data_IF_204905899260
#
_entry.id   IF_204905899260
#
_cell.length_a   1.000
_cell.length_b   1.000
_cell.length_c   1.000
_cell.angle_alpha   90.00
_cell.angle_beta   90.00
_cell.angle_gamma   90.00
#
_symmetry.space_group_name_H-M   'P 1'
#
loop_
_entity.id
_entity.type
_entity.pdbx_description
1 polymer ?
#
# COMPACT_ATOMS: atom_id res chain seq x y z
N UNK A 1 -37.63 10.65 -21.67
CA UNK A 1 -36.16 10.35 -20.60
C UNK A 1 -35.93 8.49 -21.00
N UNK A 2 -35.09 8.40 -22.01
CA UNK A 2 -33.73 7.20 -22.10
C UNK A 2 -32.60 8.17 -21.49
N UNK A 3 -32.24 7.66 -20.25
CA UNK A 3 -31.04 7.92 -19.19
C UNK A 3 -30.11 6.78 -19.96
N UNK A 4 -28.88 7.29 -20.40
CA UNK A 4 -28.18 6.05 -20.48
C UNK A 4 -27.61 5.95 -19.09
N UNK A 5 -27.72 3.97 -19.21
CA UNK A 5 -27.46 3.57 -17.95
C UNK A 5 -28.54 2.41 -17.30
N UNK A 6 -29.72 2.57 -17.88
CA UNK A 6 -31.10 1.70 -17.86
C UNK A 6 -31.08 0.41 -18.77
N UNK A 7 -30.63 -0.89 -17.57
CA UNK A 7 -31.00 -2.05 -18.31
C UNK A 7 -32.08 -3.13 -17.70
N UNK A 8 -32.74 -3.81 -18.45
CA UNK A 8 -33.89 -4.38 -18.37
C UNK A 8 -32.94 -5.99 -18.14
N UNK A 9 -33.36 -6.16 -17.26
CA UNK A 9 -33.31 -7.84 -16.00
C UNK A 9 -33.98 -8.26 -15.19
N UNK A 10 -34.54 -9.39 -16.04
CA UNK A 10 -34.94 -10.51 -14.90
C UNK A 10 -34.54 -11.00 -13.99
N UNK A 11 -34.87 -10.87 -12.80
CA UNK A 11 -34.33 -10.76 -11.51
C UNK A 11 -35.02 -12.57 -10.58
N UNK A 12 -34.48 -13.10 -10.34
CA UNK A 12 -35.28 -14.40 -9.21
C UNK A 12 -35.32 -13.68 -7.68
N UNK A 13 -36.70 -13.83 -7.74
CA UNK A 13 -36.34 -13.64 -5.57
C UNK A 13 -35.84 -14.48 -4.92
N UNK A 14 -35.23 -14.04 -3.97
CA UNK A 14 -34.96 -14.90 -3.18
C UNK A 14 -36.11 -15.57 -2.57
N UNK A 15 -35.88 -16.48 -1.94
CA UNK A 15 -37.29 -17.42 -1.28
C UNK A 15 -38.23 -18.16 -2.75
N UNK A 16 -38.08 -17.65 -3.77
CA UNK A 16 -39.10 -17.69 -4.86
C UNK A 16 -38.74 -18.24 -5.61
N UNK A 17 -39.08 -19.26 -6.91
CA UNK A 17 -38.36 -20.08 -7.84
C UNK A 17 -39.20 -19.23 -8.65
N UNK A 18 -39.78 -17.93 -8.78
CA UNK A 18 -40.23 -17.28 -9.98
C UNK A 18 -39.12 -15.43 -10.29
N UNK A 19 -39.12 -15.52 -11.90
CA UNK A 19 -38.38 -14.24 -12.25
C UNK A 19 -39.04 -13.17 -12.36
N UNK A 20 -38.60 -12.01 -11.82
CA UNK A 20 -39.46 -10.89 -11.44
C UNK A 20 -38.70 -9.57 -13.02
N UNK A 21 -39.72 -9.19 -14.10
CA UNK A 21 -38.86 -8.14 -14.87
C UNK A 21 -38.13 -7.21 -13.85
N UNK A 22 -37.26 -6.41 -13.51
CA UNK A 22 -36.50 -5.45 -13.02
C UNK A 22 -36.00 -5.13 -13.46
N UNK A 23 -35.34 -3.12 -13.54
CA UNK A 23 -34.60 -2.15 -14.30
C UNK A 23 -33.09 -2.72 -13.27
N UNK A 24 -32.04 -2.53 -13.63
CA UNK A 24 -31.12 -2.15 -13.57
C UNK A 24 -30.54 -0.54 -13.80
N UNK A 25 -30.48 1.00 -13.03
CA UNK A 25 -29.98 2.04 -13.19
C UNK A 25 -28.32 1.79 -12.96
N UNK A 26 -27.10 2.28 -13.92
CA UNK A 26 -26.17 2.77 -13.50
C UNK A 26 -26.17 4.40 -13.54
N UNK A 27 -25.45 5.23 -12.75
CA UNK A 27 -25.23 6.66 -12.81
C UNK A 27 -23.63 6.49 -12.27
N UNK A 28 -23.02 8.02 -12.40
CA UNK A 28 -21.84 8.36 -11.65
C UNK A 28 -21.92 7.50 -9.97
N UNK A 29 -22.59 7.60 -9.48
CA UNK A 29 -22.61 7.67 -7.93
C UNK A 29 -23.08 6.15 -7.31
N UNK A 30 -23.88 5.96 -7.99
CA UNK A 30 -24.63 4.45 -7.68
C UNK A 30 -24.87 3.78 -8.29
N UNK A 31 -25.02 2.08 -8.43
CA UNK A 31 -26.03 1.48 -8.94
C UNK A 31 -27.56 1.38 -8.10
N UNK A 32 -28.41 1.39 -8.86
CA UNK A 32 -29.73 1.45 -8.69
C UNK A 32 -30.40 0.47 -9.35
N UNK A 33 -31.13 -0.73 -8.41
CA UNK A 33 -32.57 -1.34 -8.33
C UNK A 33 -33.82 -1.00 -8.24
N UNK A 34 -34.24 -1.03 -9.54
CA UNK A 34 -35.62 0.00 -10.06
C UNK A 34 -36.94 -0.76 -10.29
N UNK A 35 -38.34 -0.99 -9.96
CA UNK A 35 -39.50 -1.59 -10.88
C UNK A 35 -39.83 -1.51 -12.25
N UNK A 36 -39.82 -2.30 -12.46
CA UNK A 36 -40.16 -1.75 -14.38
C UNK A 36 -41.72 -1.11 -14.33
N UNK A 37 -42.78 -1.37 -13.52
CA UNK A 37 -43.80 -1.07 -13.50
C UNK A 37 -43.89 0.65 -12.89
N UNK A 38 -43.53 0.72 -12.07
CA UNK A 38 -43.83 1.63 -10.88
C UNK A 38 -42.51 2.71 -11.29
N UNK A 39 -41.73 2.48 -11.88
CA UNK A 39 -40.14 2.89 -11.81
C UNK A 39 -39.73 3.64 -10.74
N UNK A 40 -39.93 2.92 -9.52
CA UNK A 40 -39.56 3.55 -8.14
C UNK A 40 -38.37 2.85 -7.83
N UNK A 41 -36.91 3.61 -6.97
CA UNK A 41 -36.22 3.03 -6.76
C UNK A 41 -36.54 2.07 -5.43
N UNK A 42 -35.99 0.81 -5.53
CA UNK A 42 -36.37 -0.15 -4.53
C UNK A 42 -34.80 -0.16 -3.84
N UNK A 43 -33.59 -0.24 -4.58
CA UNK A 43 -32.28 -0.04 -3.78
C UNK A 43 -31.58 0.27 -4.16
N UNK A 44 -30.32 0.98 -3.64
CA UNK A 44 -29.32 1.67 -4.24
C UNK A 44 -27.98 1.40 -3.59
N UNK A 45 -27.16 1.31 -4.42
CA UNK A 45 -25.69 0.78 -4.04
C UNK A 45 -24.74 1.97 -4.13
N UNK A 46 -23.94 2.54 -3.47
CA UNK A 46 -22.84 3.38 -4.18
C UNK A 46 -21.65 2.67 -4.76
N UNK A 47 -21.16 3.29 -5.63
CA UNK A 47 -20.34 2.42 -6.46
C UNK A 47 -18.61 2.61 -5.76
N UNK A 48 -18.82 3.25 -4.33
CA UNK A 48 -17.90 3.53 -3.76
C UNK A 48 -17.54 1.73 -2.48
N UNK A 49 -18.75 1.19 -2.38
CA UNK A 49 -19.37 -0.04 -2.02
C UNK A 49 -18.58 -1.25 -2.88
N UNK A 50 -18.99 -1.23 -4.25
CA UNK A 50 -19.19 -2.17 -5.28
C UNK A 50 -17.51 -2.62 -4.96
N UNK A 51 -16.88 -3.97 -4.67
CA UNK A 51 -15.16 -4.59 -4.51
C UNK A 51 -15.35 -5.36 -5.24
N UNK A 52 -16.16 -6.06 -6.89
CA UNK A 52 -15.90 -6.48 -7.79
C UNK A 52 -17.40 -7.13 -8.30
N UNK A 53 -16.83 -7.25 -9.78
CA UNK A 53 -17.82 -7.54 -10.70
C UNK A 53 -17.57 -8.90 -11.58
N UNK A 54 -18.69 -9.63 -11.95
CA UNK A 54 -18.42 -10.75 -12.67
C UNK A 54 -19.65 -10.82 -13.62
N UNK A 55 -18.76 -10.88 -15.26
CA UNK A 55 -19.49 -10.72 -16.47
C UNK A 55 -19.52 -12.01 -16.90
N UNK A 56 -20.59 -12.71 -17.16
CA UNK A 56 -20.64 -14.25 -18.37
C UNK A 56 -22.06 -13.56 -19.22
N UNK A 57 -21.90 -14.50 -20.13
CA UNK A 57 -22.53 -14.28 -21.31
C UNK A 57 -24.37 -14.01 -21.27
N UNK A 58 -24.69 -14.82 -19.66
CA UNK A 58 -26.06 -14.20 -19.68
C UNK A 58 -26.14 -14.01 -17.91
N UNK A 59 -25.22 -13.70 -17.33
CA UNK A 59 -25.11 -13.57 -16.13
C UNK A 59 -24.58 -12.27 -15.53
N UNK A 60 -24.75 -11.46 -14.69
CA UNK A 60 -24.06 -10.54 -14.35
C UNK A 60 -24.24 -10.26 -12.88
N UNK A 61 -22.82 -10.30 -12.25
CA UNK A 61 -22.71 -10.48 -10.67
C UNK A 61 -22.69 -9.27 -10.26
N UNK A 62 -22.81 -8.47 -9.00
CA UNK A 62 -21.87 -7.34 -7.90
C UNK A 62 -21.66 -8.05 -6.45
N UNK A 63 -20.49 -8.19 -6.39
CA UNK A 63 -19.97 -8.13 -5.10
C UNK A 63 -19.65 -6.53 -4.30
N UNK A 64 -20.38 -6.46 -3.13
CA UNK A 64 -20.40 -5.86 -2.20
C UNK A 64 -19.15 -6.07 -1.12
N UNK A 65 -18.43 -7.19 -1.12
CA UNK A 65 -17.79 -7.76 0.24
C UNK A 65 -18.66 -7.84 1.43
N UNK A 66 -17.99 -6.87 2.46
CA UNK A 66 -18.64 -6.24 4.05
C UNK A 66 -19.53 -5.74 4.03
N UNK A 67 -19.99 -4.99 2.83
CA UNK A 67 -21.06 -3.63 2.95
C UNK A 67 -22.00 -4.36 3.03
N UNK A 68 -22.16 -5.61 2.53
CA UNK A 68 -23.79 -6.25 2.18
C UNK A 68 -23.17 -8.03 2.20
N UNK A 69 -24.47 -8.57 3.07
CA UNK A 69 -24.39 -10.02 2.98
C UNK A 69 -25.19 -10.31 1.67
N UNK A 70 -24.31 -10.98 0.95
CA UNK A 70 -24.37 -11.86 -0.39
C UNK A 70 -24.27 -11.10 -1.46
N UNK A 71 -23.87 -11.74 -2.92
CA UNK A 71 -23.82 -11.43 -4.24
C UNK A 71 -25.58 -10.89 -4.77
N UNK A 72 -25.31 -10.09 -5.28
CA UNK A 72 -26.43 -9.43 -6.07
C UNK A 72 -26.07 -9.93 -7.57
N UNK A 73 -27.28 -10.99 -8.12
CA UNK A 73 -26.69 -11.87 -9.10
C UNK A 73 -27.68 -11.50 -10.28
N UNK A 74 -27.80 -11.36 -11.43
CA UNK A 74 -29.17 -11.22 -12.23
C UNK A 74 -28.49 -11.90 -13.62
N UNK A 75 -29.73 -12.34 -14.22
CA UNK A 75 -29.34 -12.61 -15.60
C UNK A 75 -29.36 -11.59 -16.85
N UNK A 76 -28.61 -11.04 -17.51
CA UNK A 76 -28.69 -9.96 -18.60
C UNK A 76 -27.79 -10.64 -19.70
N UNK A 77 -28.16 -10.06 -20.86
CA UNK A 77 -26.94 -10.54 -22.01
C UNK A 77 -25.80 -9.01 -21.97
N UNK A 78 -26.15 -8.16 -21.29
CA UNK A 78 -25.63 -6.54 -21.54
C UNK A 78 -25.03 -6.47 -19.98
N UNK A 79 -24.26 -7.90 -20.09
CA UNK A 79 -23.58 -7.88 -18.48
C UNK A 79 -22.18 -6.99 -18.71
N UNK A 80 -21.66 -7.35 -20.21
CA UNK A 80 -19.90 -6.62 -20.78
C UNK A 80 -20.21 -5.19 -20.15
N UNK A 81 -21.50 -4.61 -21.25
CA UNK A 81 -21.80 -2.98 -21.08
C UNK A 81 -21.82 -2.78 -19.61
N UNK A 82 -22.60 -3.06 -18.76
CA UNK A 82 -22.83 -2.80 -17.43
C UNK A 82 -21.33 -2.31 -16.85
N UNK A 83 -20.44 -3.75 -16.75
CA UNK A 83 -19.30 -3.94 -16.45
C UNK A 83 -18.16 -2.77 -17.11
N UNK A 84 -18.48 -2.35 -18.45
CA UNK A 84 -17.89 -1.45 -18.55
C UNK A 84 -18.18 0.01 -18.16
N UNK A 85 -19.39 0.19 -17.80
CA UNK A 85 -19.96 1.33 -17.59
C UNK A 85 -19.65 1.57 -15.98
N UNK A 86 -19.62 0.38 -15.34
CA UNK A 86 -19.39 1.04 -13.96
C UNK A 86 -17.64 0.95 -13.46
N UNK A 87 -16.83 -0.03 -14.21
CA UNK A 87 -15.23 0.29 -14.53
C UNK A 87 -15.28 1.64 -15.15
N UNK A 88 -15.40 2.09 -16.01
CA UNK A 88 -15.08 3.74 -15.95
C UNK A 88 -15.66 5.07 -15.42
N UNK A 89 -17.06 4.40 -14.47
CA UNK A 89 -17.13 5.72 -12.81
C UNK A 89 -16.40 5.78 -11.83
N UNK A 90 -15.91 4.02 -11.37
CA UNK A 90 -15.03 3.92 -10.69
C UNK A 90 -13.80 4.66 -11.22
N UNK A 91 -12.94 4.11 -11.82
CA UNK A 91 -12.21 4.84 -12.98
C UNK A 91 -12.30 6.54 -12.28
N UNK A 92 -13.47 6.98 -12.36
CA UNK A 92 -13.32 8.68 -12.24
C UNK A 92 -13.19 8.80 -10.55
N UNK A 93 -14.03 7.91 -10.00
CA UNK A 93 -14.09 8.56 -8.59
C UNK A 93 -13.00 8.46 -8.12
N UNK A 94 -11.73 6.80 -8.35
CA UNK A 94 -10.51 6.75 -7.68
C UNK A 94 -9.64 8.40 -8.16
N UNK A 95 -9.44 8.01 -9.64
CA UNK A 95 -8.91 9.69 -9.79
C UNK A 95 -9.19 10.87 -9.10
N UNK A 96 -10.50 10.93 -8.94
CA UNK A 96 -11.16 12.48 -8.38
C UNK A 96 -10.74 12.08 -7.21
N UNK A 97 -10.64 11.10 -6.21
CA UNK A 97 -10.08 11.01 -5.28
C UNK A 97 -8.90 10.96 -4.86
N UNK A 98 -7.66 10.29 -5.31
CA UNK A 98 -6.34 10.64 -5.40
C UNK A 98 -6.21 12.00 -5.77
N UNK A 99 -6.59 12.77 -6.90
CA UNK A 99 -5.78 14.68 -6.99
C UNK A 99 -6.81 14.92 -5.96
N UNK A 100 -7.56 14.42 -4.78
CA UNK A 100 -8.37 15.20 -4.07
C UNK A 100 -7.18 15.19 -2.42
N UNK A 101 -6.49 14.10 -2.45
CA UNK A 101 -5.68 13.56 -1.43
C UNK A 101 -4.27 14.36 -1.96
N UNK A 102 -3.98 14.71 -2.94
CA UNK A 102 -2.81 15.26 -3.63
C UNK A 102 -2.68 17.22 -3.29
N UNK A 103 -4.43 17.29 -1.96
CA UNK A 103 -4.13 19.04 -2.07
C UNK A 103 -2.97 18.79 -0.39
N UNK A 104 -2.51 18.11 -0.07
CA UNK A 104 -1.42 18.36 1.38
C UNK A 104 -0.49 18.08 1.51
N UNK A 105 0.40 18.93 0.07
CA UNK A 105 1.91 19.13 -0.07
C UNK A 105 1.93 20.78 0.61
N UNK A 106 1.67 20.87 1.70
CA UNK A 106 2.74 21.91 1.97
C UNK A 106 4.01 21.88 2.25
N UNK A 107 4.77 22.25 0.78
CA UNK A 107 5.84 22.65 -0.21
C UNK A 107 6.00 23.25 -1.01
N UNK A 108 6.65 24.67 -0.46
CA UNK A 108 7.24 25.25 -1.06
C UNK A 108 6.62 26.42 -2.49
N UNK A 109 6.80 27.73 -1.83
CA UNK A 109 5.73 28.95 -2.50
C UNK A 109 7.13 29.03 -4.00
N UNK A 110 6.93 28.06 -4.85
CA UNK A 110 7.87 28.62 -6.12
C UNK A 110 7.32 27.85 -7.37
N UNK A 111 6.39 27.47 -7.15
CA UNK A 111 6.00 26.47 -8.36
C UNK A 111 4.47 26.92 -9.10
N UNK A 112 4.95 28.21 -9.46
CA UNK A 112 4.12 28.91 -10.69
C UNK A 112 3.70 28.32 -11.49
N UNK A 113 2.60 27.98 -12.45
CA UNK A 113 2.06 27.35 -13.63
C UNK A 113 3.04 27.63 -14.49
N UNK A 114 4.34 27.03 -15.33
CA UNK A 114 5.14 27.49 -16.32
C UNK A 114 3.97 26.50 -17.36
N UNK A 115 2.98 27.75 -17.92
CA UNK A 115 2.37 27.51 -19.59
C UNK A 115 3.50 26.91 -20.19
N UNK A 116 4.08 25.66 -20.77
CA UNK A 116 4.86 25.39 -21.53
C UNK A 116 4.52 25.92 -23.22
N UNK A 117 4.92 27.08 -23.07
CA UNK A 117 4.30 27.95 -24.64
C UNK A 117 5.23 26.96 -25.94
N UNK A 118 4.82 26.08 -26.48
CA UNK A 118 6.05 25.14 -27.27
C UNK A 118 6.02 25.99 -28.51
N UNK A 119 7.35 26.78 -28.04
CA UNK A 119 8.08 27.41 -29.77
C UNK A 119 8.33 26.54 -29.85
N UNK A 120 8.89 26.25 -31.69
CA UNK A 120 9.29 25.56 -32.70
C UNK A 120 10.81 25.09 -32.16
N UNK A 121 10.49 23.87 -31.80
CA UNK A 121 12.61 23.43 -31.13
C UNK A 121 13.48 23.88 -31.86
N UNK A 122 14.51 25.03 -31.62
CA UNK A 122 15.54 25.12 -32.14
C UNK A 122 16.34 23.81 -31.65
N UNK A 123 16.89 23.34 -32.78
CA UNK A 123 17.74 21.47 -32.96
C UNK A 123 19.16 22.38 -32.24
N UNK A 124 19.45 21.80 -31.30
CA UNK A 124 20.89 22.03 -30.24
C UNK A 124 21.97 20.79 -31.05
N UNK A 125 22.52 21.31 -32.15
CA UNK A 125 23.28 20.53 -33.08
C UNK A 125 25.24 20.13 -31.92
N UNK A 126 25.02 19.19 -31.19
CA UNK A 126 26.10 19.02 -30.94
C UNK A 126 26.90 18.39 -32.03
N UNK A 127 27.83 18.69 -32.23
CA UNK A 127 28.87 18.13 -33.43
C UNK A 127 30.26 18.03 -32.34
N UNK A 128 30.47 16.82 -32.48
CA UNK A 128 31.94 16.63 -32.37
C UNK A 128 32.95 16.80 -32.91
N UNK A 129 33.56 18.29 -33.09
CA UNK A 129 34.85 18.54 -34.05
C UNK A 129 34.86 20.17 -34.36
N UNK A 130 35.38 20.95 -34.06
CA UNK A 130 35.48 22.36 -34.47
C UNK A 130 35.39 22.73 -35.95
N UNK A 131 33.80 23.68 -35.77
CA UNK A 131 33.12 24.12 -36.91
C UNK A 131 33.67 25.69 -36.93
N UNK A 132 34.58 25.79 -38.14
CA UNK A 132 35.17 26.89 -38.52
C UNK A 132 33.92 27.91 -39.06
N UNK A 133 34.37 29.19 -38.62
CA UNK A 133 32.73 29.97 -39.10
C UNK A 133 33.21 30.19 -40.54
N UNK A 134 31.78 30.07 -40.89
CA UNK A 134 31.64 30.95 -41.63
C UNK A 134 30.25 29.66 -42.67
N UNK A 135 29.50 28.63 -42.40
CA UNK A 135 28.54 27.91 -42.93
C UNK A 135 27.29 28.18 -42.60
N UNK A 136 26.41 28.84 -43.74
CA UNK A 136 25.13 28.79 -43.55
C UNK A 136 24.63 27.64 -43.96
N UNK A 137 23.11 27.18 -42.77
CA UNK A 137 22.30 26.22 -43.27
C UNK A 137 21.43 26.97 -44.75
N UNK A 138 20.95 26.02 -45.50
CA UNK A 138 20.65 26.28 -46.56
C UNK A 138 19.51 25.56 -46.33
N UNK A 139 17.68 25.72 -46.55
CA UNK A 139 16.82 24.82 -46.53
C UNK A 139 16.67 23.84 -47.93
N UNK A 140 16.11 22.74 -47.84
CA UNK A 140 15.77 22.00 -48.87
C UNK A 140 14.86 21.07 -48.74
N UNK A 141 13.90 21.18 -49.68
CA UNK A 141 12.76 21.00 -49.42
C UNK A 141 12.93 19.11 -49.53
N UNK A 142 12.01 18.54 -48.82
CA UNK A 142 12.48 16.58 -48.69
C UNK A 142 11.08 16.33 -49.33
N UNK A 143 10.82 16.31 -50.70
CA UNK A 143 9.86 15.47 -51.68
C UNK A 143 11.16 14.30 -52.88
N UNK A 144 11.74 13.69 -52.47
CA UNK A 144 12.17 12.87 -53.52
C UNK A 144 11.62 10.81 -53.32
N UNK A 145 11.22 10.87 -54.55
CA UNK A 145 10.50 9.48 -55.02
C UNK A 145 11.68 8.61 -54.52
N UNK A 146 10.19 7.42 -53.98
CA UNK A 146 11.22 6.10 -53.84
C UNK A 146 11.68 5.53 -54.84
N UNK A 147 12.74 4.66 -54.59
CA UNK A 147 13.43 4.16 -55.70
C UNK A 147 13.42 2.19 -55.31
N UNK A 148 12.49 1.99 -55.78
CA UNK A 148 13.32 0.27 -55.72
C UNK A 148 13.97 -0.22 -56.29
N UNK A 149 15.11 -0.98 -55.16
CA UNK A 149 16.03 -1.87 -55.73
C UNK A 149 15.57 -3.28 -55.57
N UNK A 150 16.19 -4.33 -56.31
CA UNK A 150 15.73 -5.94 -56.12
C UNK A 150 17.31 -6.11 -55.70
N UNK A 151 17.12 -7.19 -55.16
CA UNK A 151 18.28 -7.57 -54.42
C UNK A 151 19.05 -8.90 -55.38
N UNK A 152 20.52 -8.97 -55.50
CA UNK A 152 21.32 -10.34 -55.73
C UNK A 152 22.40 -10.08 -55.21
N UNK A 153 22.43 -11.24 -54.87
CA UNK A 153 23.91 -11.98 -54.26
C UNK A 153 25.44 -10.86 -54.01
N UNK A 154 26.07 -11.71 -52.84
CA UNK A 154 27.14 -11.95 -51.92
C UNK A 154 28.29 -11.79 -53.15
N UNK A 155 29.68 -11.63 -52.18
CA UNK A 155 30.19 -11.53 -50.40
C UNK A 155 31.44 -11.26 -50.46
N UNK A 156 31.70 -10.78 -49.35
CA UNK A 156 32.94 -10.51 -48.18
C UNK A 156 33.90 -9.12 -48.24
N UNK A 157 34.38 -8.94 -47.80
CA UNK A 157 35.25 -8.06 -47.14
C UNK A 157 35.17 -7.15 -45.81
N UNK A 158 36.41 -7.77 -45.40
CA UNK A 158 36.49 -7.66 -43.70
C UNK A 158 37.38 -5.69 -43.54
N UNK A 159 37.26 -5.24 -42.24
CA UNK A 159 38.45 -4.51 -42.16
C UNK A 159 37.68 -2.83 -41.28
N UNK A 160 37.95 -3.06 -39.56
CA UNK A 160 37.88 -2.23 -39.33
C UNK A 160 37.74 -0.76 -39.28
N UNK A 161 37.19 -0.17 -38.10
CA UNK A 161 37.41 1.33 -37.25
C UNK A 161 36.51 2.40 -36.88
N UNK A 162 36.17 1.76 -35.80
CA UNK A 162 35.70 2.82 -35.12
C UNK A 162 34.77 3.91 -34.80
N UNK A 163 33.91 4.46 -33.88
CA UNK A 163 33.31 5.56 -33.05
C UNK A 163 32.27 6.45 -34.11
N UNK A 164 30.99 6.09 -33.12
CA UNK A 164 30.42 6.23 -31.77
C UNK A 164 29.16 6.23 -31.60
N UNK A 165 28.46 6.08 -30.41
CA UNK A 165 26.96 7.02 -29.95
C UNK A 165 25.94 6.70 -30.80
N UNK A 166 25.09 6.14 -30.71
CA UNK A 166 24.14 6.16 -29.31
C UNK A 166 22.57 6.63 -29.80
N UNK A 167 21.15 6.47 -29.10
CA UNK A 167 20.02 7.06 -29.12
C UNK A 167 19.36 6.87 -30.29
N UNK A 168 18.10 5.74 -30.58
CA UNK A 168 17.05 5.86 -29.62
C UNK A 168 16.23 6.90 -30.01
N UNK A 169 14.77 5.96 -30.95
CA UNK A 169 13.92 5.02 -30.33
C UNK A 169 13.11 4.89 -31.21
N UNK A 170 12.33 3.90 -31.09
CA UNK A 170 10.40 3.66 -31.11
C UNK A 170 10.31 3.56 -32.77
N UNK A 171 9.63 2.42 -33.25
CA UNK A 171 8.04 2.00 -33.41
C UNK A 171 8.03 0.66 -34.58
N UNK A 172 7.67 -0.54 -33.78
CA UNK A 172 6.73 -1.12 -34.49
C UNK A 172 6.73 -1.25 -36.49
N UNK A 173 6.89 -2.73 -36.95
CA UNK A 173 6.27 -3.23 -37.84
C UNK A 173 7.02 -4.62 -37.66
N UNK A 174 5.62 -5.83 -37.39
CA UNK A 174 6.39 -7.34 -37.12
C UNK A 174 5.96 -7.90 -38.66
N UNK A 175 7.02 -8.88 -38.92
CA UNK A 175 7.17 -9.58 -39.80
C UNK A 175 8.31 -10.23 -39.55
N UNK A 176 8.20 -11.95 -39.74
CA UNK A 176 8.72 -12.97 -39.58
C UNK A 176 9.87 -13.23 -40.35
N UNK A 177 10.78 -13.72 -39.37
CA UNK A 177 11.33 -15.44 -39.58
C UNK A 177 12.56 -15.28 -38.97
N UNK A 178 12.71 -16.63 -38.05
CA UNK A 178 14.17 -17.56 -37.57
C UNK A 178 14.35 -16.91 -36.78
N UNK A 179 14.70 -16.74 -35.53
CA UNK A 179 16.09 -16.96 -34.47
C UNK A 179 16.11 -18.47 -33.76
N UNK A 180 17.32 -18.94 -34.11
CA UNK A 180 17.65 -20.55 -33.60
C UNK A 180 17.81 -19.81 -31.91
N UNK A 181 17.66 -21.30 -31.90
CA UNK A 181 18.17 -22.07 -30.22
C UNK A 181 18.94 -21.30 -29.20
N UNK A 182 17.24 -20.91 -28.27
CA UNK A 182 17.70 -22.02 -27.26
C UNK A 182 18.37 -21.03 -26.14
N UNK A 183 17.88 -19.79 -25.87
CA UNK A 183 18.00 -19.51 -24.39
C UNK A 183 16.64 -19.45 -23.66
N UNK A 184 16.47 -20.62 -23.08
CA UNK A 184 15.54 -20.19 -21.89
C UNK A 184 14.92 -19.51 -21.35
N UNK A 185 14.24 -18.34 -21.62
CA UNK A 185 13.84 -17.25 -20.99
C UNK A 185 13.52 -18.02 -19.50
N UNK A 186 14.25 -17.91 -18.64
CA UNK A 186 13.68 -18.46 -17.30
C UNK A 186 12.83 -17.61 -16.88
N UNK A 187 12.08 -17.53 -16.83
CA UNK A 187 10.46 -17.16 -16.27
C UNK A 187 11.19 -17.49 -14.78
N UNK A 188 12.10 -16.31 -14.29
CA UNK A 188 12.20 -16.14 -12.76
C UNK A 188 10.78 -15.95 -12.28
N UNK A 189 10.75 -16.47 -11.38
CA UNK A 189 8.90 -16.54 -10.47
C UNK A 189 8.54 -15.13 -10.53
N UNK A 190 7.24 -15.27 -10.61
CA UNK A 190 6.49 -13.59 -11.29
C UNK A 190 5.87 -13.91 -9.19
N UNK A 191 6.84 -13.40 -8.74
CA UNK A 191 5.41 -12.69 -7.29
C UNK A 191 4.63 -12.10 -7.77
N UNK A 192 3.34 -12.77 -7.48
CA UNK A 192 2.27 -11.91 -7.80
C UNK A 192 2.02 -10.01 -7.38
N UNK A 193 1.65 -9.56 -8.07
CA UNK A 193 1.92 -8.37 -7.97
C UNK A 193 1.77 -7.61 -6.18
N UNK A 194 0.75 -7.95 -5.89
CA UNK A 194 0.43 -8.10 -4.34
C UNK A 194 1.61 -8.37 -3.40
N UNK A 195 2.60 -9.74 -3.39
CA UNK A 195 3.68 -10.19 -2.80
C UNK A 195 4.53 -8.71 -2.97
N UNK A 196 4.72 -8.48 -3.66
CA UNK A 196 5.94 -7.63 -3.90
C UNK A 196 5.42 -6.09 -3.48
N UNK A 197 4.28 -5.77 -3.69
CA UNK A 197 3.32 -4.30 -2.59
C UNK A 197 3.97 -4.51 -1.08
N UNK A 198 3.71 -5.85 -0.77
CA UNK A 198 3.70 -6.47 0.70
C UNK A 198 5.51 -5.86 1.29
N UNK A 199 6.00 -6.79 -0.06
CA UNK A 199 7.84 -6.62 0.55
C UNK A 199 8.11 -5.09 0.76
N UNK A 200 7.73 -4.62 -0.20
CA UNK A 200 7.91 -3.20 -0.29
C UNK A 200 7.85 -2.14 1.03
N UNK A 201 6.33 -2.63 1.41
CA UNK A 201 5.76 -2.19 2.87
C UNK A 201 6.37 -2.67 3.73
N UNK A 202 7.01 -4.02 4.10
CA UNK A 202 7.68 -4.26 5.06
C UNK A 202 9.28 -3.89 4.93
N UNK A 203 9.73 -3.64 4.02
CA UNK A 203 11.41 -2.45 3.62
C UNK A 203 11.07 -1.27 4.02
N UNK A 204 9.98 -0.59 3.89
CA UNK A 204 9.11 0.50 4.12
C UNK A 204 9.40 0.64 5.68
N UNK A 205 8.60 -0.42 6.28
CA UNK A 205 8.36 -0.09 7.46
C UNK A 205 9.95 -0.66 8.33
N UNK A 206 10.47 -1.57 8.20
CA UNK A 206 12.06 -1.95 8.58
C UNK A 206 12.89 -0.41 8.62
N UNK A 207 12.76 0.29 7.88
CA UNK A 207 13.60 1.68 7.88
C UNK A 207 12.68 2.38 8.82
N UNK A 208 11.24 2.39 9.10
CA UNK A 208 10.55 2.99 10.10
C UNK A 208 11.07 2.74 11.67
N UNK A 209 11.60 1.49 11.35
CA UNK A 209 11.97 0.97 12.63
C UNK A 209 13.50 1.43 12.82
N UNK A 210 14.81 1.86 11.87
CA UNK A 210 15.61 2.18 11.76
C UNK A 210 15.65 4.11 12.27
N UNK A 211 14.57 4.28 12.05
CA UNK A 211 13.93 5.86 12.10
C UNK A 211 13.57 6.03 13.42
N UNK A 212 13.09 5.20 13.97
CA UNK A 212 12.61 5.33 15.33
C UNK A 212 13.55 5.01 16.60
N UNK A 213 14.90 4.37 15.86
CA UNK A 213 15.95 4.04 16.97
C UNK A 213 17.18 5.35 16.85
N UNK A 214 17.16 6.07 15.29
CA UNK A 214 17.69 7.31 15.35
C UNK A 214 17.14 7.98 16.24
N UNK A 215 15.52 8.78 16.24
CA UNK A 215 14.67 9.41 16.97
C UNK A 215 14.81 8.96 18.23
N UNK A 216 15.08 7.93 18.93
CA UNK A 216 15.40 7.48 20.08
C UNK A 216 17.01 7.84 21.13
N UNK A 217 17.93 8.26 20.11
CA UNK A 217 19.00 8.65 20.20
C UNK A 217 19.34 10.27 19.82
N UNK A 218 18.55 10.97 19.33
CA UNK A 218 18.75 12.10 18.76
C UNK A 218 18.59 12.72 20.25
N UNK A 219 18.96 14.35 20.35
CA UNK A 219 19.04 15.33 21.26
C UNK A 219 17.50 15.88 21.19
N UNK A 220 16.70 15.55 22.25
CA UNK A 220 15.30 16.10 22.48
C UNK A 220 14.83 17.60 22.19
N UNK A 221 13.91 17.83 21.50
CA UNK A 221 14.26 19.62 20.93
C UNK A 221 12.87 19.46 21.80
N UNK A 222 13.31 19.96 23.64
CA UNK A 222 12.08 20.56 24.34
C UNK A 222 11.89 21.74 24.47
N UNK A 223 11.05 22.68 23.92
CA UNK A 223 11.00 23.89 24.15
C UNK A 223 10.25 24.16 24.94
N UNK A 224 11.57 24.63 26.21
CA UNK A 224 10.63 25.64 27.56
C UNK A 224 10.03 26.59 27.44
N UNK A 225 8.39 26.83 27.78
CA UNK A 225 7.86 27.77 28.15
C UNK A 225 8.24 29.00 28.88
N UNK A 226 8.22 30.10 28.36
CA UNK A 226 8.76 31.12 29.70
C UNK A 226 7.84 31.12 30.81
N UNK A 227 7.95 30.32 32.11
CA UNK A 227 7.27 30.28 33.26
C UNK A 227 7.25 31.28 34.30
N UNK A 228 6.29 32.10 34.79
CA UNK A 228 6.43 33.13 35.70
C UNK A 228 6.85 32.69 37.34
N UNK A 229 6.66 31.03 37.68
CA UNK A 229 6.92 30.70 38.85
C UNK A 229 7.48 29.38 38.85
N UNK A 230 8.03 28.75 39.84
CA UNK A 230 8.30 27.42 39.49
C UNK A 230 7.14 26.26 39.51
N UNK A 231 5.73 26.62 40.46
CA UNK A 231 4.83 26.17 40.81
C UNK A 231 4.12 26.03 38.73
N UNK A 232 4.20 26.64 37.99
CA UNK A 232 3.78 26.46 37.02
C UNK A 232 4.21 25.48 35.76
N UNK A 233 6.05 25.96 36.14
CA UNK A 233 6.89 24.98 35.51
C UNK A 233 6.78 23.68 36.32
N UNK A 234 6.85 23.20 36.97
CA UNK A 234 6.31 21.48 37.67
C UNK A 234 4.86 21.22 36.94
N UNK A 235 3.85 22.28 36.82
CA UNK A 235 2.88 21.59 36.54
C UNK A 235 2.74 21.02 35.21
N UNK A 236 3.49 22.23 34.22
CA UNK A 236 3.55 21.82 33.07
C UNK A 236 4.43 20.57 32.67
N UNK A 237 5.36 20.52 33.24
CA UNK A 237 6.32 18.97 33.37
C UNK A 237 5.31 18.00 33.84
N UNK A 238 4.48 17.89 34.41
CA UNK A 238 3.70 16.96 34.61
C UNK A 238 2.57 16.69 34.03
N UNK A 239 2.37 17.50 32.90
CA UNK A 239 1.20 17.36 32.28
C UNK A 239 2.28 16.88 31.21
N UNK A 240 3.27 17.25 30.48
CA UNK A 240 3.86 17.07 29.46
C UNK A 240 4.38 15.28 29.75
N UNK A 241 4.70 14.81 31.14
CA UNK A 241 5.11 13.71 31.08
C UNK A 241 3.57 12.76 31.06
N UNK A 242 2.68 13.50 31.60
CA UNK A 242 1.17 12.47 30.78
C UNK A 242 0.57 12.17 29.98
N UNK A 243 1.07 13.70 28.69
CA UNK A 243 0.54 13.51 27.38
C UNK A 243 1.78 12.37 26.65
N UNK A 244 3.03 12.69 27.25
CA UNK A 244 4.16 11.19 26.36
C UNK A 244 3.71 9.95 27.13
N UNK A 245 3.62 9.70 27.99
CA UNK A 245 3.19 8.52 28.47
C UNK A 245 1.32 7.76 27.40
N UNK A 246 0.29 8.78 27.74
CA UNK A 246 -0.87 8.40 26.75
C UNK A 246 -0.43 8.55 25.68
N UNK A 247 0.35 9.32 24.70
CA UNK A 247 0.99 8.84 23.43
C UNK A 247 1.55 7.52 23.01
N UNK A 248 2.50 7.04 23.93
CA UNK A 248 2.98 5.95 23.89
C UNK A 248 2.37 4.63 23.96
N UNK A 249 1.53 4.87 25.27
CA UNK A 249 0.52 3.66 25.48
C UNK A 249 -0.34 3.62 24.22
N UNK A 250 -0.90 4.85 23.55
CA UNK A 250 -2.05 4.28 22.44
C UNK A 250 -0.77 3.59 21.25
N UNK A 251 0.31 4.45 20.83
CA UNK A 251 1.11 3.72 19.77
C UNK A 251 1.56 2.25 20.30
N UNK A 252 1.44 1.85 21.31
CA UNK A 252 1.69 0.49 21.63
C UNK A 252 0.74 -0.11 21.73
N UNK A 253 -0.51 -0.05 21.89
CA UNK A 253 -1.87 -0.59 21.66
C UNK A 253 -2.60 -1.09 20.54
N UNK A 254 -1.50 0.36 19.77
CA UNK A 254 -2.51 0.42 18.44
C UNK A 254 -1.08 -0.98 17.55
N UNK A 255 -0.58 -0.73 17.74
CA UNK A 255 1.24 -1.79 17.30
C UNK A 255 0.52 -2.97 17.54
N UNK A 256 0.68 -3.43 19.18
CA UNK A 256 -0.18 -4.91 19.49
C UNK A 256 -1.56 -5.42 19.13
N UNK A 257 -2.32 -4.66 18.63
CA UNK A 257 -3.64 -5.16 17.73
C UNK A 257 -2.79 -5.37 16.20
N UNK A 258 -1.72 -4.48 15.99
CA UNK A 258 -1.71 -4.77 14.18
C UNK A 258 -0.87 -5.96 14.07
N UNK A 259 0.05 -6.06 15.34
CA UNK A 259 0.91 -7.40 15.25
C UNK A 259 0.18 -8.68 15.29
N UNK A 260 -1.16 -8.70 16.51
CA UNK A 260 -2.06 -9.83 16.42
C UNK A 260 -2.91 -9.89 15.52
N UNK A 261 -2.88 -9.41 14.48
CA UNK A 261 -3.49 -9.19 13.20
C UNK A 261 -2.77 -9.38 11.85
N UNK A 262 -1.34 -9.73 11.81
CA UNK A 262 -0.31 -10.04 10.78
C UNK A 262 -0.68 -11.15 11.30
N UNK A 263 -0.53 -12.20 12.80
CA UNK A 263 -0.17 -13.32 12.95
C UNK A 263 -1.82 -14.10 12.81
N UNK A 264 -2.30 -13.50 12.60
CA UNK A 264 -3.81 -13.81 12.67
C UNK A 264 -4.21 -14.36 10.68
N UNK A 265 -3.63 -13.21 10.32
CA UNK A 265 -3.86 -13.44 8.76
C UNK A 265 -2.81 -14.34 7.86
N UNK A 266 -1.20 -14.05 8.50
CA UNK A 266 -0.27 -15.27 7.78
C UNK A 266 -0.72 -16.73 8.61
N UNK A 267 -2.07 -17.21 9.33
CA UNK A 267 -2.63 -18.33 9.05
C UNK A 267 -3.46 -19.05 7.82
N UNK A 268 -3.68 -18.01 7.25
CA UNK A 268 -5.41 -18.49 5.85
C UNK A 268 -3.88 -17.98 4.69
N UNK A 269 -3.92 -19.07 4.27
CA UNK A 269 -2.59 -19.53 3.17
C UNK A 269 -3.40 -18.55 1.90
N UNK A 270 -4.32 -18.59 1.76
CA UNK A 270 -5.16 -18.26 0.54
C UNK A 270 -5.69 -16.52 0.65
N UNK A 271 -4.91 -15.32 -0.33
CA UNK A 271 -5.38 -13.97 -0.48
C UNK A 271 -4.58 -13.48 0.70
N UNK A 272 -4.04 -13.08 1.51
CA UNK A 272 -3.36 -12.13 2.89
C UNK A 272 -2.77 -11.00 2.53
N UNK A 273 -2.03 -10.93 1.40
CA UNK A 273 -0.62 -9.68 1.26
C UNK A 273 -1.21 -8.39 1.33
N UNK A 274 -2.20 -8.10 1.01
CA UNK A 274 -2.77 -6.01 1.24
C UNK A 274 -3.17 -6.16 2.70
N UNK A 275 -4.23 -7.14 3.49
CA UNK A 275 -3.96 -6.78 4.68
C UNK A 275 -3.20 -6.87 5.44
N UNK A 276 -2.34 -7.86 5.48
CA UNK A 276 -0.92 -7.39 5.99
C UNK A 276 -0.13 -6.94 5.89
N UNK A 277 -0.05 -5.92 4.63
CA UNK A 277 0.47 -5.04 4.20
C UNK A 277 0.02 -4.08 4.86
N UNK A 278 -1.25 -3.79 5.22
CA UNK A 278 -1.86 -2.87 5.66
C UNK A 278 -1.80 -2.49 7.53
N UNK A 279 -1.97 -3.87 7.94
CA UNK A 279 -1.35 -4.12 9.50
C UNK A 279 0.09 -3.66 9.56
N UNK A 280 1.02 -3.81 9.01
CA UNK A 280 2.77 -3.78 8.59
C UNK A 280 2.52 -2.12 8.71
N UNK A 281 1.82 -1.72 7.77
CA UNK A 281 2.21 -0.09 7.46
C UNK A 281 1.55 0.64 8.72
N UNK A 282 0.49 0.24 9.40
CA UNK A 282 0.32 0.43 10.84
C UNK A 282 1.36 0.58 11.68
N UNK A 283 1.65 -0.38 11.77
CA UNK A 283 3.03 -0.79 12.31
C UNK A 283 4.45 0.24 12.59
N UNK A 284 4.50 0.54 11.24
CA UNK A 284 5.85 1.58 10.64
C UNK A 284 5.15 3.21 10.81
N UNK A 285 4.11 3.41 11.04
CA UNK A 285 3.74 4.71 11.19
C UNK A 285 3.73 5.18 12.56
N UNK A 286 3.38 4.21 13.35
CA UNK A 286 3.41 4.37 14.96
C UNK A 286 4.43 4.15 15.85
N UNK A 287 5.84 3.79 14.89
CA UNK A 287 7.10 3.27 15.25
C UNK A 287 7.86 4.61 15.83
N UNK A 288 8.26 5.15 15.08
CA UNK A 288 8.96 7.23 15.06
C UNK A 288 8.24 7.42 16.09
N UNK A 289 6.82 8.07 15.73
CA UNK A 289 6.14 8.52 16.85
C UNK A 289 6.65 8.14 18.65
N UNK A 290 6.53 6.62 18.85
CA UNK A 290 7.15 6.31 20.21
C UNK A 290 8.40 6.37 20.21
N UNK A 291 9.55 6.31 19.15
CA UNK A 291 10.75 6.99 19.72
C UNK A 291 10.73 8.30 20.17
N UNK A 292 10.02 8.93 19.44
CA UNK A 292 10.17 10.76 19.95
C UNK A 292 9.28 10.89 21.44
N UNK A 293 8.38 10.71 21.44
CA UNK A 293 7.33 10.60 23.00
C UNK A 293 8.23 9.98 24.25
N UNK A 294 9.00 8.79 23.80
CA UNK A 294 9.91 8.43 24.85
C UNK A 294 11.21 8.74 24.72
N UNK A 295 11.78 9.42 24.06
CA UNK A 295 13.22 10.43 24.29
C UNK A 295 12.48 11.75 24.73
N UNK A 296 11.30 12.24 24.30
CA UNK A 296 10.97 13.38 25.27
C UNK A 296 10.87 13.44 26.62
N UNK A 297 9.98 11.98 26.89
CA UNK A 297 9.41 12.04 28.58
C UNK A 297 10.90 11.32 29.29
N UNK A 298 11.71 10.65 28.63
CA UNK A 298 13.12 10.47 29.34
C UNK A 298 13.99 11.41 29.62
N UNK A 299 13.35 12.75 29.28
CA UNK A 299 14.04 13.86 29.71
C UNK A 299 13.67 14.46 30.66
N UNK A 300 12.19 14.08 31.37
CA UNK A 300 11.67 14.53 33.15
C UNK A 300 11.63 13.28 33.50
N UNK A 301 12.25 11.94 33.66
CA UNK A 301 12.35 11.21 34.16
C UNK A 301 13.43 11.06 35.36
N UNK A 302 14.20 10.80 36.05
CA UNK A 302 14.68 10.19 36.63
C UNK A 302 15.90 9.17 35.88
N UNK A 303 17.27 9.49 35.99
CA UNK A 303 18.26 9.04 35.32
C UNK A 303 18.70 7.74 34.87
N UNK A 304 17.96 7.14 36.27
CA UNK A 304 17.84 5.47 36.44
C UNK A 304 16.95 5.03 35.57
N UNK A 305 15.86 5.11 35.37
CA UNK A 305 14.55 5.36 34.97
C UNK A 305 14.22 5.08 33.36
N UNK A 306 14.97 6.65 33.09
CA UNK A 306 15.22 6.84 32.06
C UNK A 306 16.44 5.99 30.94
N UNK A 307 17.03 5.36 31.63
CA UNK A 307 18.18 4.68 30.73
C UNK A 307 17.48 3.29 30.65
N UNK A 308 16.64 2.44 31.42
CA UNK A 308 15.77 1.78 31.58
C UNK A 308 15.12 1.67 30.47
N UNK A 309 14.29 2.89 30.79
CA UNK A 309 13.00 3.23 29.72
C UNK A 309 14.04 3.09 27.99
N UNK A 310 14.67 4.13 28.10
CA UNK A 310 15.25 4.24 26.69
C UNK A 310 15.84 2.53 25.82
N UNK A 311 16.64 1.96 27.26
CA UNK A 311 16.63 0.47 26.59
C UNK A 311 15.64 -0.25 26.41
N UNK A 312 14.67 -0.62 27.23
CA UNK A 312 13.66 -1.28 26.43
C UNK A 312 12.48 -0.86 25.49
N UNK A 313 12.96 0.48 25.00
CA UNK A 313 11.82 0.72 23.85
C UNK A 313 13.16 0.41 22.68
N UNK A 314 14.55 0.62 22.94
CA UNK A 314 15.02 0.04 21.45
C UNK A 314 15.24 -1.51 21.55
N UNK A 315 15.03 -2.06 22.68
CA UNK A 315 14.98 -3.84 22.42
C UNK A 315 13.32 -4.05 21.77
N UNK A 316 12.27 -3.18 22.05
CA UNK A 316 11.47 -3.42 21.18
C UNK A 316 11.20 -3.04 19.74
N UNK A 317 11.91 -1.68 19.31
CA UNK A 317 12.14 -1.61 18.10
C UNK A 317 12.84 -2.98 17.39
N UNK A 318 14.29 -3.48 18.08
CA UNK A 318 15.23 -4.17 17.32
C UNK A 318 13.92 -5.79 17.37
N UNK A 319 12.92 -6.07 18.34
CA UNK A 319 11.71 -6.84 18.06
C UNK A 319 10.64 -6.73 17.01
N UNK A 320 10.43 -5.94 16.78
CA UNK A 320 10.06 -5.08 15.53
C UNK A 320 10.53 -5.47 14.90
N UNK A 321 12.18 -5.03 14.44
CA UNK A 321 12.58 -5.60 13.06
C UNK A 321 12.56 -7.13 12.81
N UNK A 322 13.03 -7.61 14.03
CA UNK A 322 13.06 -9.72 13.39
C UNK A 322 11.45 -10.07 13.40
N UNK A 323 10.58 -9.71 13.97
CA UNK A 323 8.93 -9.70 13.59
C UNK A 323 9.21 -9.35 12.07
N UNK A 324 9.31 -8.08 11.66
CA UNK A 324 8.87 -7.80 10.32
C UNK A 324 9.97 -8.88 9.16
N UNK A 325 10.88 -8.65 9.63
CA UNK A 325 11.71 -10.17 9.11
C UNK A 325 11.23 -11.69 9.02
N UNK A 326 10.66 -11.87 10.37
CA UNK A 326 10.15 -13.32 10.13
C UNK A 326 8.47 -13.52 9.11
N UNK A 327 7.98 -12.49 8.77
CA UNK A 327 6.75 -12.00 8.14
C UNK A 327 7.44 -11.74 6.86
N UNK A 328 8.31 -11.54 6.20
CA UNK A 328 8.77 -11.30 5.13
C UNK A 328 8.61 -12.99 4.53
N UNK A 329 7.59 -12.72 3.21
CA UNK A 329 7.13 -13.96 2.31
C UNK A 329 8.43 -14.53 1.72
N UNK A 330 9.90 -13.59 1.30
CA UNK A 330 11.01 -13.91 0.45
C UNK A 330 11.54 -14.96 1.90
N UNK A 331 11.93 -14.73 2.84
CA UNK A 331 12.52 -15.59 3.84
C UNK A 331 12.01 -17.27 3.92
N UNK A 332 10.54 -17.46 3.71
CA UNK A 332 9.78 -18.86 3.82
C UNK A 332 10.37 -19.36 5.20
N UNK A 333 9.85 -18.51 6.18
CA UNK A 333 9.98 -18.78 7.96
C UNK A 333 8.78 -19.53 8.26
N UNK A 334 9.07 -20.32 9.66
CA UNK A 334 8.53 -21.42 9.77
C UNK A 334 7.15 -20.25 10.59
N UNK A 335 6.07 -20.98 11.17
CA UNK A 335 4.53 -20.09 11.53
C UNK A 335 5.43 -19.89 13.24
N UNK A 336 5.81 -20.99 13.34
CA UNK A 336 6.58 -20.87 14.79
C UNK A 336 7.62 -19.32 15.14
N UNK A 337 8.32 -19.70 13.92
CA UNK A 337 9.15 -17.96 14.41
C UNK A 337 8.32 -16.84 14.12
N UNK A 338 7.35 -16.95 13.34
CA UNK A 338 6.44 -15.73 13.09
C UNK A 338 5.72 -15.75 14.62
N UNK A 339 5.31 -16.37 15.03
CA UNK A 339 4.69 -16.64 16.47
C UNK A 339 5.41 -15.82 17.73
N UNK A 340 7.17 -16.95 17.54
CA UNK A 340 8.13 -16.24 18.72
C UNK A 340 8.34 -14.57 18.73
N UNK A 341 8.05 -14.69 17.62
CA UNK A 341 9.04 -13.28 17.23
C UNK A 341 8.22 -12.09 17.58
N UNK A 342 5.97 -12.30 17.14
CA UNK A 342 5.46 -11.69 18.07
C UNK A 342 5.35 -11.71 19.26
N UNK A 343 5.48 -13.03 19.84
CA UNK A 343 5.82 -12.82 21.09
C UNK A 343 6.00 -12.05 21.90
N UNK A 344 7.62 -12.15 21.27
CA UNK A 344 9.08 -10.81 21.98
C UNK A 344 8.19 -9.71 22.03
N UNK A 345 7.60 -8.85 20.61
CA UNK A 345 7.21 -7.58 20.64
C UNK A 345 6.28 -7.48 21.87
N UNK A 346 5.66 -7.93 21.82
CA UNK A 346 4.59 -8.29 23.26
C UNK A 346 5.40 -7.99 24.59
N UNK A 347 6.28 -9.06 24.81
CA UNK A 347 6.56 -9.09 25.90
C UNK A 347 8.10 -7.53 26.49
N UNK A 348 8.66 -7.12 24.83
CA UNK A 348 9.23 -5.72 25.09
C UNK A 348 8.07 -4.92 24.84
N UNK A 349 7.23 -4.93 24.52
CA UNK A 349 5.83 -3.93 24.53
C UNK A 349 5.49 -3.69 26.06
N UNK A 350 5.01 -4.64 26.74
CA UNK A 350 5.04 -4.55 28.32
C UNK A 350 6.27 -4.33 29.36
N UNK A 351 7.49 -4.40 28.62
CA UNK A 351 8.54 -4.12 29.28
C UNK A 351 8.78 -2.21 29.68
N UNK A 352 7.99 -1.61 28.56
CA UNK A 352 8.26 -0.03 28.36
C UNK A 352 7.52 0.31 29.01
N UNK A 353 5.76 -0.19 28.69
CA UNK A 353 5.07 0.24 29.82
C UNK A 353 5.18 0.23 31.25
N UNK A 354 5.48 -1.20 31.56
CA UNK A 354 5.97 -1.44 33.21
C UNK A 354 7.05 -0.47 33.38
N UNK A 355 7.92 0.35 32.94
CA UNK A 355 9.07 1.16 33.08
C UNK A 355 8.69 2.54 33.12
N UNK A 356 7.50 3.19 32.26
CA UNK A 356 6.56 4.19 32.70
C UNK A 356 5.60 4.19 33.67
N UNK A 357 4.98 3.20 33.52
CA UNK A 357 4.13 3.31 35.18
C UNK A 357 4.22 1.91 35.62
N UNK A 358 4.33 2.05 37.17
CA UNK A 358 4.62 0.88 37.92
C UNK A 358 3.18 0.08 37.85
N UNK A 359 3.29 -1.27 37.36
CA UNK A 359 1.76 -2.05 37.38
C UNK A 359 1.54 -2.46 38.68
N UNK A 360 0.19 -1.83 38.65
CA UNK A 360 -0.38 -2.25 39.64
C UNK A 360 -0.82 -3.87 40.07
N UNK A 361 -0.85 -4.03 41.60
CA UNK A 361 -0.62 -5.55 42.38
C UNK A 361 -1.83 -6.33 41.27
N UNK A 362 -2.91 -5.96 41.18
CA UNK A 362 -4.31 -6.67 39.95
C UNK A 362 -3.82 -6.22 38.71
N UNK A 363 -3.03 -5.64 38.48
CA UNK A 363 -2.98 -5.47 36.17
C UNK A 363 -1.98 -7.10 36.79
N UNK A 364 -0.71 -7.00 37.49
CA UNK A 364 0.25 -8.03 37.18
C UNK A 364 -0.39 -9.52 37.05
N UNK A 365 -1.14 -9.18 38.43
CA UNK A 365 -2.16 -10.90 38.58
C UNK A 365 -3.31 -11.10 37.84
N UNK A 366 -3.44 -10.41 36.96
CA UNK A 366 -4.34 -10.54 36.12
C UNK A 366 -3.71 -11.00 34.88
N UNK A 367 -2.71 -10.27 34.68
CA UNK A 367 -1.59 -10.56 33.78
C UNK A 367 -1.33 -12.18 33.50
N UNK A 368 -0.58 -12.57 34.65
CA UNK A 368 -0.16 -13.54 35.08
C UNK A 368 -1.26 -14.54 34.70
N UNK A 369 -2.34 -14.58 35.74
CA UNK A 369 -3.81 -15.31 35.16
C UNK A 369 -3.98 -15.54 33.70
N UNK A 370 -3.82 -14.57 33.03
CA UNK A 370 -4.06 -14.63 31.18
C UNK A 370 -3.14 -16.07 30.65
N UNK A 371 -1.49 -15.32 31.08
CA UNK A 371 -0.58 -16.27 30.55
C UNK A 371 -0.81 -17.64 30.75
N UNK A 372 -1.30 -17.68 32.29
CA UNK A 372 -1.53 -19.27 32.50
C UNK A 372 -2.45 -20.01 32.19
N UNK A 373 -3.62 -19.33 31.80
CA UNK A 373 -4.76 -19.42 30.86
C UNK A 373 -4.53 -20.10 29.84
N UNK A 374 -3.61 -19.07 29.40
CA UNK A 374 -3.31 -19.54 27.48
C UNK A 374 -2.38 -20.28 27.74
N UNK A 375 -0.96 -20.94 28.44
CA UNK A 375 -0.68 -21.90 29.01
C UNK A 375 -1.03 -23.49 28.78
N UNK A 376 -2.28 -23.26 29.63
CA UNK A 376 -3.50 -24.81 29.70
C UNK A 376 -4.21 -24.61 28.50
N UNK A 377 -4.54 -24.04 27.75
CA UNK A 377 -5.06 -23.89 26.59
C UNK A 377 -4.14 -24.47 25.92
N UNK A 378 -3.18 -24.05 25.08
CA UNK A 378 -2.02 -24.52 24.56
C UNK A 378 -1.97 -26.22 24.79
N UNK A 379 -1.74 -26.14 25.93
CA UNK A 379 -1.27 -28.17 26.47
C UNK A 379 -2.78 -28.73 26.69
N UNK A 380 -3.41 -28.51 26.69
CA UNK A 380 -4.94 -29.44 26.53
C UNK A 380 -4.99 -29.64 25.32
N UNK A 381 -4.85 -28.66 24.34
CA UNK A 381 -4.95 -28.90 22.52
C UNK A 381 -3.62 -29.86 21.83
N UNK A 382 -2.64 -29.67 22.26
CA UNK A 382 -1.56 -30.72 22.03
C UNK A 382 -1.65 -31.79 22.53
N UNK A 383 -2.20 -32.32 23.75
CA UNK A 383 -2.92 -33.31 24.21
C UNK A 383 -3.86 -34.11 23.33
N UNK A 384 -4.40 -33.25 22.24
CA UNK A 384 -6.02 -33.77 21.61
C UNK A 384 -5.29 -33.90 20.20
N UNK A 385 -3.86 -32.99 19.80
CA UNK A 385 -3.40 -33.37 18.96
C UNK A 385 -2.86 -34.81 18.74
N UNK A 386 -2.20 -35.46 20.61
CA UNK A 386 -1.58 -36.62 20.46
C UNK A 386 -2.23 -37.85 20.32
N UNK A 387 -3.89 -37.74 20.74
CA UNK A 387 -4.87 -38.79 20.25
C UNK A 387 -5.20 -38.80 19.28
#
# INVERSE_FOLDING_TARGET
MHRDGSFFIPEKLVGKNKLVPRLLGVNKECVMRVDEKTKDVLKEWPLEQVRRWNTSPRTFTLDFGDYQDGYYSVQTSDGEKIGQLIAGYIDIIVKKKAMRDHLGIEGDEGSTMLEDVVAPAKATLVAHGQIGAGQHAQDAHVALRGVLRTPQQQPQGYGYGINGAQYGAVSGEIQSQSLGRAQRLRILDTYEHPQRALVGTIEATIKSVAEAEEELEREPHIELPRFHDDYSRRKWVDEQVTINKENVNERLAAMGAATAQVVQWTAVQEEYDDRVGTAIATIGSNLPDVGRNVRDLAQFMPDRRRDDLVEATRKLCGAFGDFLHAVNPEHEEKRTTVLAAAGRVGDFSQQVINTMDEPTTEQSYFHDNLVQKAKNVATSTAQLVLR
#
